data_IF_251892099217
#
_entry.id   IF_251892099217
#
_cell.length_a   1.000
_cell.length_b   1.000
_cell.length_c   1.000
_cell.angle_alpha   90.00
_cell.angle_beta   90.00
_cell.angle_gamma   90.00
#
_symmetry.space_group_name_H-M   'P 1'
#
loop_
_entity.id
_entity.type
_entity.pdbx_description
1 polymer ?
#
# COMPACT_ATOMS: atom_id res chain seq x y z
N UNK A 1 -6.00 9.37 9.52
CA UNK A 1 -6.46 8.18 8.80
C UNK A 1 -7.83 7.79 8.52
N UNK A 2 -8.54 8.12 7.55
CA UNK A 2 -9.44 7.40 6.66
C UNK A 2 -9.54 5.69 7.68
N UNK A 3 -10.78 5.21 8.05
CA UNK A 3 -11.16 4.34 8.16
C UNK A 3 -11.01 2.71 6.80
N UNK A 4 -11.15 3.42 5.83
CA UNK A 4 -10.85 3.09 4.10
C UNK A 4 -9.67 2.36 4.02
N UNK A 5 -8.90 3.27 4.52
CA UNK A 5 -7.28 3.59 4.27
C UNK A 5 -6.48 2.42 5.17
N UNK A 6 -7.56 2.47 6.54
CA UNK A 6 -6.61 1.32 7.33
C UNK A 6 -6.93 0.06 6.67
N UNK A 7 -8.26 -0.04 6.70
CA UNK A 7 -8.46 -1.80 5.58
C UNK A 7 -7.63 -1.69 4.56
N UNK A 8 -7.94 -1.08 3.65
CA UNK A 8 -6.45 -1.08 2.48
C UNK A 8 -5.16 -1.16 3.21
N UNK A 9 -4.56 -1.08 4.01
CA UNK A 9 -3.33 -0.71 4.69
C UNK A 9 -3.28 -2.69 5.13
N UNK A 10 -4.25 -3.06 5.74
CA UNK A 10 -4.38 -4.59 6.23
C UNK A 10 -4.54 -5.24 5.06
N UNK A 11 -5.44 -5.20 4.28
CA UNK A 11 -5.52 -5.85 3.05
C UNK A 11 -4.07 -6.06 2.40
N UNK A 12 -3.39 -4.92 1.84
CA UNK A 12 -1.90 -4.80 1.56
C UNK A 12 -0.99 -5.74 2.10
N UNK A 13 -0.69 -5.35 3.41
CA UNK A 13 0.38 -6.47 4.29
C UNK A 13 -0.47 -8.07 4.52
N UNK A 14 -1.32 -8.46 3.53
CA UNK A 14 -2.48 -9.48 4.03
C UNK A 14 -1.78 -10.56 2.60
N UNK A 15 -2.13 -9.69 1.50
CA UNK A 15 -1.73 -9.61 0.11
C UNK A 15 -0.23 -9.60 -0.04
N UNK A 16 0.60 -8.89 0.54
CA UNK A 16 2.44 -8.52 0.20
C UNK A 16 2.80 -10.59 1.10
N UNK A 17 2.28 -10.55 2.48
CA UNK A 17 2.75 -12.15 2.94
C UNK A 17 2.44 -12.82 2.11
N UNK A 18 1.06 -13.10 1.64
CA UNK A 18 0.81 -14.27 0.60
C UNK A 18 1.57 -14.44 -0.62
N UNK A 19 2.47 -13.16 -0.91
CA UNK A 19 2.75 -13.16 -2.42
C UNK A 19 2.08 -12.49 -3.49
N UNK A 20 1.05 -12.34 -2.77
CA UNK A 20 0.36 -11.68 -3.88
C UNK A 20 0.47 -10.05 -4.15
N UNK A 21 0.05 -9.21 -5.47
CA UNK A 21 0.55 -7.86 -5.56
C UNK A 21 -0.83 -7.61 -5.17
N UNK A 22 -0.33 -5.92 -4.77
CA UNK A 22 -1.36 -5.18 -4.25
C UNK A 22 -1.64 -4.27 -5.04
N UNK A 23 -3.11 -4.19 -5.51
CA UNK A 23 -3.31 -2.97 -6.47
C UNK A 23 -2.81 -1.27 -6.04
N UNK A 24 -2.12 -0.60 -6.96
CA UNK A 24 -1.88 1.01 -6.36
C UNK A 24 -2.52 1.89 -6.43
N UNK A 25 -3.79 1.86 -5.37
CA UNK A 25 -4.97 2.62 -5.45
C UNK A 25 -4.47 4.19 -5.11
N UNK A 26 -4.82 5.06 -5.71
CA UNK A 26 -4.01 6.48 -5.10
C UNK A 26 -4.03 6.87 -3.81
N UNK A 27 -5.84 7.00 -3.93
CA UNK A 27 -5.85 7.89 -2.72
C UNK A 27 -5.96 7.07 -1.78
N UNK A 28 -5.49 5.79 -1.26
CA UNK A 28 -4.99 4.97 -0.20
C UNK A 28 -3.95 5.23 -0.05
N UNK A 29 -3.22 5.20 -0.52
CA UNK A 29 -1.71 5.41 -1.13
C UNK A 29 -0.97 6.55 -1.08
N UNK A 30 -1.98 7.74 -1.13
CA UNK A 30 -1.78 9.17 -0.26
C UNK A 30 -1.96 9.25 1.12
N UNK A 31 -3.34 8.40 1.59
CA UNK A 31 -3.58 8.67 2.87
C UNK A 31 -2.42 7.48 3.45
N UNK A 32 -2.09 6.85 3.06
CA UNK A 32 -0.46 6.08 3.86
C UNK A 32 0.29 7.07 3.77
N UNK A 33 0.72 7.59 3.11
CA UNK A 33 2.36 8.79 2.87
C UNK A 33 2.20 9.54 3.80
N UNK A 34 0.83 10.33 4.08
CA UNK A 34 0.98 11.65 5.02
C UNK A 34 1.00 11.17 6.16
N UNK A 35 0.59 9.89 6.78
CA UNK A 35 0.81 9.14 7.91
C UNK A 35 1.78 8.77 8.49
N UNK A 36 2.95 8.66 7.76
CA UNK A 36 4.32 8.43 8.82
C UNK A 36 5.28 7.55 7.92
N UNK A 37 6.43 7.68 8.32
CA UNK A 37 7.26 6.25 7.53
C UNK A 37 7.07 5.67 7.06
N UNK A 38 6.63 4.62 8.27
CA UNK A 38 6.17 2.98 8.09
C UNK A 38 5.39 2.90 7.07
N UNK A 39 4.30 3.83 6.94
CA UNK A 39 3.48 3.74 5.72
C UNK A 39 4.13 4.16 4.66
N UNK A 40 5.16 4.79 4.06
CA UNK A 40 5.82 5.59 3.36
C UNK A 40 6.30 4.37 2.88
N UNK A 41 7.01 3.45 4.04
CA UNK A 41 7.85 2.00 3.34
C UNK A 41 6.62 1.32 2.09
N UNK A 42 6.11 1.25 3.48
CA UNK A 42 4.52 0.13 2.44
C UNK A 42 4.15 0.84 0.72
N UNK A 43 3.81 2.20 0.53
CA UNK A 43 3.39 2.69 -0.38
C UNK A 43 4.61 2.52 -1.51
N UNK A 44 5.95 2.39 -1.00
CA UNK A 44 6.81 2.74 -1.90
C UNK A 44 7.33 1.08 -2.35
N UNK A 45 7.17 0.02 -1.52
CA UNK A 45 7.25 -1.23 -2.03
C UNK A 45 5.65 -1.88 -2.81
N UNK A 46 4.53 -1.23 -3.10
CA UNK A 46 3.67 -1.22 -3.32
C UNK A 46 3.81 -0.69 -4.96
N UNK A 47 4.10 0.66 -4.58
CA UNK A 47 4.58 1.11 -5.97
C UNK A 47 5.95 0.82 -6.95
N UNK A 48 6.74 0.10 -6.06
CA UNK A 48 8.24 -0.74 -7.04
C UNK A 48 7.57 -2.21 -7.70
N UNK A 49 6.52 -3.10 -6.81
CA UNK A 49 6.01 -4.13 -7.27
C UNK A 49 5.75 -3.99 -8.60
N UNK A 50 4.54 -2.58 -9.03
CA UNK A 50 3.73 -2.24 -10.37
C UNK A 50 4.72 -1.91 -11.52
N UNK A 51 5.77 -1.00 -11.16
CA UNK A 51 6.97 -0.89 -12.13
C UNK A 51 7.08 -2.23 -12.61
N UNK A 52 7.85 -3.03 -11.72
CA UNK A 52 8.16 -4.46 -11.89
C UNK A 52 7.58 -5.35 -13.06
N UNK A 53 6.21 -4.85 -13.13
CA UNK A 53 4.95 -5.65 -13.61
C UNK A 53 4.55 -4.93 -15.17
N UNK A 54 4.93 -3.91 -15.41
CA UNK A 54 4.81 -3.26 -16.26
C UNK A 54 5.66 -3.02 -17.89
#
# INVERSE_FOLDING_TARGET
MDAYAKGYRKAALHLMAAGLPVAPCRDELQALWVNGPDDRALVAEIASNWEMTA
#
